data_IF_452090521931
#
_entry.id   IF_452090521931
#
_cell.length_a   1.000
_cell.length_b   1.000
_cell.length_c   1.000
_cell.angle_alpha   90.00
_cell.angle_beta   90.00
_cell.angle_gamma   90.00
#
_symmetry.space_group_name_H-M   'P 1'
#
loop_
_entity.id
_entity.type
_entity.pdbx_description
1 polymer ?
#
# COMPACT_ATOMS: atom_id res chain seq x y z
N UNK A 1 -48.02 2.46 -9.84
CA UNK A 1 -46.85 1.18 -9.95
C UNK A 1 -46.23 1.92 -11.35
N UNK A 2 -45.09 2.27 -11.06
CA UNK A 2 -43.93 2.38 -12.02
C UNK A 2 -42.96 2.60 -11.15
N UNK A 3 -41.99 1.66 -11.62
CA UNK A 3 -40.85 1.12 -10.89
C UNK A 3 -39.60 1.69 -11.55
N UNK A 4 -39.13 2.58 -10.26
CA UNK A 4 -37.35 3.38 -10.75
C UNK A 4 -36.42 2.25 -10.19
N UNK A 5 -35.84 1.71 -11.96
CA UNK A 5 -34.56 1.22 -12.28
C UNK A 5 -33.08 1.51 -11.25
N UNK A 6 -32.66 1.26 -9.97
CA UNK A 6 -31.38 1.64 -10.16
C UNK A 6 -30.56 0.54 -10.91
N UNK A 7 -29.65 1.52 -11.55
CA UNK A 7 -28.59 1.33 -12.66
C UNK A 7 -27.57 0.50 -11.09
N UNK A 8 -27.55 -0.97 -10.68
CA UNK A 8 -26.37 -1.29 -10.20
C UNK A 8 -25.51 -1.56 -11.65
N UNK A 9 -24.18 -0.90 -11.37
CA UNK A 9 -23.37 -0.89 -12.15
C UNK A 9 -22.37 -2.68 -12.12
N UNK A 10 -22.77 -3.38 -12.97
CA UNK A 10 -22.41 -5.31 -13.12
C UNK A 10 -21.32 -4.84 -13.55
N UNK A 11 -20.38 -4.90 -11.80
CA UNK A 11 -19.10 -5.70 -11.87
C UNK A 11 -19.39 -7.06 -11.97
N UNK A 12 -18.59 -7.63 -13.57
CA UNK A 12 -18.56 -9.00 -13.55
C UNK A 12 -18.03 -9.69 -12.19
N UNK A 13 -19.28 -10.18 -11.33
CA UNK A 13 -18.98 -11.89 -10.31
C UNK A 13 -17.70 -12.67 -10.92
N UNK A 14 -16.56 -12.51 -11.46
CA UNK A 14 -15.73 -13.56 -11.81
C UNK A 14 -15.86 -14.58 -10.21
N UNK A 15 -16.75 -15.68 -10.32
CA UNK A 15 -17.09 -16.52 -9.75
C UNK A 15 -15.81 -17.34 -9.10
N UNK A 16 -15.18 -16.63 -7.80
CA UNK A 16 -13.69 -17.30 -7.50
C UNK A 16 -14.48 -18.67 -7.32
N UNK A 17 -14.15 -19.67 -7.72
CA UNK A 17 -13.95 -21.23 -7.46
C UNK A 17 -13.10 -20.97 -6.15
N UNK A 18 -13.83 -21.71 -4.80
CA UNK A 18 -13.08 -22.09 -3.88
C UNK A 18 -12.29 -23.01 -3.96
N UNK A 19 -11.21 -22.72 -4.22
CA UNK A 19 -10.28 -23.84 -4.42
C UNK A 19 -10.41 -23.98 -2.84
N UNK A 20 -11.35 -25.62 -2.50
CA UNK A 20 -10.99 -26.50 -1.36
C UNK A 20 -9.95 -26.60 -1.32
N UNK A 21 -9.33 -26.19 0.20
CA UNK A 21 -8.62 -26.28 0.98
C UNK A 21 -8.35 -27.97 1.09
N UNK A 22 -7.22 -28.11 0.55
CA UNK A 22 -6.43 -29.77 0.73
C UNK A 22 -6.69 -30.16 2.42
N UNK A 23 -7.30 -31.55 2.61
CA UNK A 23 -7.43 -32.07 3.63
C UNK A 23 -6.76 -31.67 4.61
N UNK A 24 -6.99 -31.33 5.65
CA UNK A 24 -5.83 -30.82 6.81
C UNK A 24 -4.92 -32.25 6.79
N UNK A 25 -3.58 -32.19 7.07
CA UNK A 25 -2.65 -33.38 6.70
C UNK A 25 -3.08 -34.15 8.15
N UNK A 26 -3.06 -35.25 7.70
CA UNK A 26 -2.90 -36.69 8.88
C UNK A 26 -1.97 -36.04 10.01
N UNK A 27 -2.58 -36.29 11.06
CA UNK A 27 -1.94 -35.51 12.98
C UNK A 27 -0.80 -37.21 13.10
N UNK A 28 -0.83 -38.03 11.78
CA UNK A 28 0.19 -39.35 12.19
C UNK A 28 1.49 -38.98 10.97
N UNK A 29 1.30 -38.32 9.96
CA UNK A 29 2.18 -37.94 9.45
C UNK A 29 3.30 -36.02 10.26
N UNK A 30 4.04 -36.19 11.04
CA UNK A 30 4.85 -34.95 11.29
C UNK A 30 6.01 -35.18 10.36
N UNK A 31 6.70 -34.35 9.42
CA UNK A 31 7.88 -34.84 8.70
C UNK A 31 9.25 -35.14 9.63
N UNK A 32 10.04 -35.84 9.53
CA UNK A 32 10.40 -36.67 10.58
C UNK A 32 12.29 -35.59 10.58
N UNK A 33 12.16 -34.86 12.00
CA UNK A 33 13.37 -33.66 11.69
C UNK A 33 14.38 -34.77 12.44
N UNK A 34 14.44 -36.13 12.80
CA UNK A 34 15.16 -37.27 13.28
C UNK A 34 16.65 -37.51 12.63
N UNK A 35 16.41 -36.64 11.55
CA UNK A 35 17.56 -36.57 10.62
C UNK A 35 18.77 -35.19 10.40
N UNK A 36 18.88 -35.05 11.47
CA UNK A 36 19.85 -33.92 11.56
C UNK A 36 21.20 -34.39 12.05
N UNK A 37 22.07 -34.36 11.46
CA UNK A 37 24.17 -34.88 11.68
C UNK A 37 24.59 -33.81 12.44
N UNK A 38 25.23 -33.68 13.27
CA UNK A 38 26.15 -32.71 13.84
C UNK A 38 26.48 -31.77 13.09
N UNK A 39 26.73 -30.54 13.50
CA UNK A 39 27.17 -29.30 12.77
C UNK A 39 28.34 -28.96 12.54
N UNK A 40 28.63 -29.25 11.55
CA UNK A 40 30.10 -28.52 10.96
C UNK A 40 30.55 -27.28 10.69
N UNK A 41 31.10 -27.06 11.62
CA UNK A 41 31.51 -25.28 12.11
C UNK A 41 32.84 -25.38 10.98
N UNK A 42 32.71 -25.03 9.85
CA UNK A 42 33.80 -24.87 8.98
C UNK A 42 33.41 -24.50 7.48
N UNK A 43 33.10 -23.35 6.90
CA UNK A 43 33.70 -22.84 5.76
C UNK A 43 32.99 -21.81 5.27
N UNK A 44 33.81 -20.32 5.82
CA UNK A 44 34.14 -19.44 5.15
C UNK A 44 34.97 -19.15 4.18
N UNK A 45 34.39 -20.38 2.81
CA UNK A 45 34.98 -20.10 1.94
C UNK A 45 34.70 -19.31 0.82
N UNK A 46 35.31 -18.08 0.28
CA UNK A 46 34.73 -17.36 -1.06
C UNK A 46 33.64 -17.89 -1.74
N UNK A 47 32.30 -17.67 -2.02
CA UNK A 47 31.77 -18.43 -3.03
C UNK A 47 32.18 -18.34 -4.75
N UNK A 48 32.09 -18.92 -5.30
CA UNK A 48 32.72 -18.72 -6.52
C UNK A 48 31.84 -18.16 -7.43
N UNK A 49 33.07 -17.86 -8.45
CA UNK A 49 32.53 -16.63 -10.01
C UNK A 49 31.35 -17.73 -10.57
N UNK A 50 30.21 -16.89 -10.91
CA UNK A 50 28.81 -17.86 -11.39
C UNK A 50 28.89 -18.80 -12.57
N UNK A 51 28.94 -19.82 -12.37
CA UNK A 51 28.86 -21.06 -13.29
C UNK A 51 28.05 -21.00 -14.53
N UNK A 52 27.54 -20.02 -14.42
CA UNK A 52 26.83 -19.53 -15.29
C UNK A 52 26.99 -18.05 -16.34
N UNK A 53 26.98 -18.26 -17.57
CA UNK A 53 26.91 -17.03 -18.41
C UNK A 53 26.61 -15.93 -17.92
N UNK A 54 27.01 -14.76 -17.72
CA UNK A 54 26.14 -13.26 -17.62
C UNK A 54 26.42 -13.10 -18.85
N UNK A 55 25.14 -12.65 -19.49
CA UNK A 55 24.54 -11.74 -20.94
C UNK A 55 24.14 -10.53 -20.50
N UNK A 56 23.61 -10.06 -21.47
CA UNK A 56 22.88 -8.88 -21.97
C UNK A 56 21.79 -9.21 -21.16
N UNK A 57 20.91 -10.08 -21.24
CA UNK A 57 19.37 -9.85 -20.70
C UNK A 57 19.89 -10.20 -19.38
N UNK A 58 21.04 -11.18 -18.83
CA UNK A 58 20.94 -11.11 -17.29
C UNK A 58 20.96 -9.53 -16.62
N UNK A 59 22.25 -8.93 -17.33
CA UNK A 59 22.52 -7.57 -17.06
C UNK A 59 21.30 -6.65 -16.97
N UNK A 60 20.39 -6.97 -18.03
CA UNK A 60 18.98 -5.37 -18.49
C UNK A 60 18.42 -6.36 -17.09
N UNK A 61 18.26 -6.94 -16.78
CA UNK A 61 17.34 -7.45 -15.49
C UNK A 61 17.88 -7.26 -14.04
N UNK A 62 19.06 -7.30 -14.13
CA UNK A 62 20.03 -6.48 -13.03
C UNK A 62 19.80 -4.93 -12.88
N UNK A 63 19.93 -4.19 -14.12
CA UNK A 63 19.41 -3.15 -14.22
C UNK A 63 17.87 -2.49 -13.48
N UNK A 64 17.11 -3.25 -14.08
CA UNK A 64 15.75 -3.08 -13.73
C UNK A 64 15.20 -3.76 -12.31
N UNK A 65 16.37 -4.97 -12.02
CA UNK A 65 16.62 -5.19 -10.47
C UNK A 65 16.41 -4.21 -9.55
N UNK A 66 18.13 -3.36 -9.99
CA UNK A 66 18.73 -1.84 -9.10
C UNK A 66 17.90 -0.52 -9.53
N UNK A 67 16.83 -0.26 -10.42
CA UNK A 67 16.13 0.84 -10.47
C UNK A 67 15.53 1.38 -9.31
N UNK A 68 15.39 2.23 -8.90
CA UNK A 68 14.70 2.81 -7.70
C UNK A 68 14.95 2.24 -6.74
N UNK A 69 15.51 1.22 -6.53
CA UNK A 69 15.67 0.62 -5.04
C UNK A 69 16.56 1.49 -3.99
N UNK A 70 16.75 1.07 -3.11
CA UNK A 70 17.92 1.65 -1.83
C UNK A 70 19.02 0.89 -1.65
N UNK A 71 18.79 -0.80 -1.49
CA UNK A 71 19.66 -1.73 -1.27
C UNK A 71 19.36 -3.03 -2.08
N UNK A 72 19.91 -3.67 -2.98
CA UNK A 72 19.84 -5.25 -3.07
C UNK A 72 20.93 -5.73 -2.57
N UNK A 73 20.83 -6.38 -1.98
CA UNK A 73 21.89 -7.36 -0.93
C UNK A 73 21.78 -9.23 -1.13
N UNK A 74 22.81 -10.14 -1.33
CA UNK A 74 24.48 -9.31 -2.08
C UNK A 74 24.00 -8.90 -3.35
N UNK A 75 24.56 -8.40 -4.23
CA UNK A 75 24.06 -7.74 -5.67
C UNK A 75 24.84 -9.10 -6.31
N UNK A 76 25.75 -9.48 -5.84
CA UNK A 76 26.51 -10.37 -6.49
C UNK A 76 26.10 -11.89 -6.79
N UNK A 77 25.56 -11.90 -5.79
CA UNK A 77 24.44 -13.36 -5.74
C UNK A 77 23.26 -13.35 -6.41
N UNK A 78 22.79 -12.13 -6.75
CA UNK A 78 21.21 -11.94 -7.55
C UNK A 78 21.45 -11.44 -9.05
N UNK A 79 23.19 -11.89 -9.04
CA UNK A 79 23.60 -11.36 -10.69
C UNK A 79 23.61 -12.90 -10.49
N UNK A 80 24.24 -13.76 -10.02
CA UNK A 80 24.63 -15.01 -10.10
C UNK A 80 22.77 -16.08 -10.26
N UNK A 81 22.02 -15.77 -9.74
CA UNK A 81 20.50 -16.33 -9.63
C UNK A 81 19.97 -16.06 -10.47
N UNK A 82 19.77 -14.67 -11.09
CA UNK A 82 19.32 -14.23 -12.52
C UNK A 82 20.29 -14.75 -13.79
N UNK A 83 21.53 -15.38 -13.64
CA UNK A 83 22.02 -15.97 -14.99
C UNK A 83 21.60 -17.18 -14.92
N UNK A 84 21.51 -17.59 -13.56
CA UNK A 84 21.21 -19.25 -13.36
C UNK A 84 19.66 -19.37 -13.73
N UNK A 85 18.61 -18.50 -13.67
CA UNK A 85 17.68 -18.53 -13.91
C UNK A 85 17.52 -18.73 -15.34
N UNK A 86 17.94 -17.60 -15.88
CA UNK A 86 17.72 -17.34 -17.53
C UNK A 86 18.89 -18.59 -18.07
N UNK A 87 19.47 -19.30 -17.44
CA UNK A 87 20.27 -20.37 -18.51
C UNK A 87 19.14 -21.67 -18.33
N UNK A 88 18.73 -21.74 -17.15
CA UNK A 88 17.80 -22.90 -16.65
C UNK A 88 16.19 -22.92 -17.05
N UNK A 89 15.97 -21.90 -17.49
CA UNK A 89 14.32 -21.45 -17.78
C UNK A 89 13.44 -21.45 -16.02
N UNK A 90 14.14 -21.64 -15.11
CA UNK A 90 13.44 -21.97 -13.82
C UNK A 90 13.14 -20.51 -13.40
N UNK A 91 11.93 -20.33 -12.85
CA UNK A 91 11.49 -18.55 -12.49
C UNK A 91 12.09 -18.74 -11.32
N UNK A 92 12.65 -17.70 -10.63
CA UNK A 92 13.15 -17.48 -9.33
C UNK A 92 11.89 -17.05 -8.93
N UNK A 93 11.68 -17.66 -7.23
CA UNK A 93 10.67 -17.09 -6.11
C UNK A 93 10.82 -15.53 -5.55
N UNK A 94 9.89 -15.00 -5.89
CA UNK A 94 10.04 -13.72 -5.55
C UNK A 94 9.17 -13.14 -4.64
N UNK A 95 9.21 -13.04 -2.94
CA UNK A 95 8.63 -12.66 -2.58
C UNK A 95 8.02 -11.60 -1.58
N UNK A 96 6.78 -10.72 -1.50
CA UNK A 96 6.54 -9.67 -1.01
C UNK A 96 5.66 -9.89 0.26
N UNK A 97 5.81 -9.85 1.63
CA UNK A 97 4.89 -10.35 2.70
C UNK A 97 4.24 -9.01 3.04
N UNK A 98 2.68 -8.84 3.45
CA UNK A 98 2.10 -7.72 4.06
C UNK A 98 1.35 -8.35 4.89
N UNK A 99 1.54 -7.56 6.12
CA UNK A 99 0.34 -7.80 7.08
C UNK A 99 -1.14 -6.70 6.76
N UNK A 100 -1.83 -7.94 6.57
CA UNK A 100 -3.09 -6.96 6.45
C UNK A 100 -4.16 -6.30 7.71
N UNK A 101 -2.71 -5.02 7.74
CA UNK A 101 -3.42 -4.18 9.14
C UNK A 101 -4.53 -3.15 9.30
N UNK A 102 -4.78 -2.81 8.26
CA UNK A 102 -6.22 -2.14 7.50
C UNK A 102 -7.02 -2.81 5.97
N UNK A 103 -8.06 -2.14 6.27
CA UNK A 103 -8.39 -2.61 4.82
C UNK A 103 -8.28 -2.11 3.12
N UNK A 104 -7.26 -1.04 3.15
CA UNK A 104 -6.94 -0.43 1.83
C UNK A 104 -5.46 -0.27 1.92
N UNK A 105 -5.08 -0.64 0.41
CA UNK A 105 -3.57 -0.10 0.36
C UNK A 105 -3.07 1.03 -0.32
N UNK A 106 -2.13 2.03 0.10
CA UNK A 106 -2.01 3.31 -0.28
C UNK A 106 -1.36 3.62 -1.17
N UNK A 107 -1.13 4.56 -2.31
CA UNK A 107 -0.15 4.74 -3.20
C UNK A 107 1.54 3.67 -2.61
N UNK A 108 1.82 4.86 -1.49
CA UNK A 108 3.18 3.96 -0.50
C UNK A 108 3.52 2.35 -1.21
N UNK A 109 2.43 1.67 -0.89
CA UNK A 109 2.74 0.07 -0.89
C UNK A 109 2.70 -0.07 -2.62
N UNK A 110 2.71 1.04 -3.05
CA UNK A 110 2.51 0.65 -4.66
C UNK A 110 3.86 0.90 -5.23
N UNK A 111 4.64 1.15 -4.51
CA UNK A 111 6.28 1.32 -4.83
C UNK A 111 7.03 -0.15 -4.93
N UNK A 112 6.71 -0.54 -3.59
CA UNK A 112 7.25 -2.46 -3.65
C UNK A 112 6.70 -2.79 -4.87
N UNK A 113 5.10 -2.85 -4.87
CA UNK A 113 4.05 -3.80 -5.77
C UNK A 113 5.15 -3.31 -7.37
N UNK A 114 5.32 -2.12 -7.21
CA UNK A 114 6.10 -1.97 -8.59
C UNK A 114 7.25 -2.52 -9.07
N UNK A 115 8.01 -2.63 -8.47
CA UNK A 115 9.14 -3.65 -8.10
C UNK A 115 9.11 -5.26 -8.52
N UNK A 116 7.98 -5.51 -7.70
CA UNK A 116 7.49 -6.42 -8.11
C UNK A 116 6.72 -7.21 -9.43
N UNK A 117 5.97 -6.01 -9.84
CA UNK A 117 5.20 -6.10 -10.89
C UNK A 117 6.05 -6.48 -12.31
N UNK A 118 7.40 -5.19 -12.07
CA UNK A 118 8.74 -5.60 -12.83
C UNK A 118 9.51 -6.85 -13.26
N UNK A 119 9.83 -7.79 -11.77
CA UNK A 119 10.03 -8.98 -11.82
C UNK A 119 9.28 -9.79 -12.25
N UNK A 120 7.77 -9.93 -12.22
CA UNK A 120 7.13 -10.55 -12.70
C UNK A 120 7.44 -10.60 -14.04
N UNK A 121 7.31 -9.29 -14.95
CA UNK A 121 7.58 -9.08 -16.27
C UNK A 121 8.75 -9.75 -17.01
N UNK A 122 9.97 -9.80 -15.83
CA UNK A 122 11.39 -10.80 -16.21
C UNK A 122 10.54 -11.88 -16.53
N UNK A 123 9.71 -12.86 -15.64
CA UNK A 123 9.45 -14.27 -16.19
C UNK A 123 9.40 -14.80 -14.59
N UNK A 124 9.71 -14.14 -13.66
CA UNK A 124 10.25 -14.40 -12.30
C UNK A 124 8.42 -14.91 -11.55
N UNK A 125 8.66 -16.17 -10.64
CA UNK A 125 7.38 -16.43 -10.11
C UNK A 125 7.30 -15.67 -8.50
N UNK A 126 6.27 -14.47 -8.68
CA UNK A 126 5.93 -13.25 -7.33
C UNK A 126 5.02 -14.44 -6.72
N UNK A 127 5.50 -14.08 -5.17
CA UNK A 127 4.17 -14.58 -4.13
C UNK A 127 4.32 -13.49 -3.18
N UNK A 128 3.11 -13.45 -3.74
CA UNK A 128 2.31 -12.49 -2.66
C UNK A 128 1.67 -13.05 -1.11
N UNK A 129 2.34 -12.64 -0.06
CA UNK A 129 2.28 -13.29 0.96
C UNK A 129 1.04 -12.34 1.91
N UNK A 130 0.31 -12.47 2.22
CA UNK A 130 -0.94 -12.54 3.32
C UNK A 130 -0.13 -12.63 4.59
N UNK A 131 0.41 -12.26 5.55
CA UNK A 131 1.30 -12.36 7.17
C UNK A 131 -0.45 -12.12 8.05
N UNK A 132 -1.17 -13.47 7.75
CA UNK A 132 -2.12 -13.47 8.73
C UNK A 132 -2.01 -14.07 10.06
N UNK A 133 -0.70 -14.87 10.43
CA UNK A 133 -0.15 -15.04 11.55
C UNK A 133 0.58 -13.81 12.35
N UNK A 134 1.32 -13.16 11.48
CA UNK A 134 2.55 -12.41 12.08
C UNK A 134 1.51 -11.06 12.41
N UNK A 135 0.68 -10.88 11.85
CA UNK A 135 -0.58 -10.05 12.34
C UNK A 135 -0.87 -10.06 13.52
N UNK A 136 -0.96 -11.19 14.01
CA UNK A 136 -1.60 -11.21 15.63
C UNK A 136 -0.47 -10.91 16.82
N UNK A 137 0.84 -11.22 16.16
CA UNK A 137 2.12 -10.30 16.78
C UNK A 137 1.94 -9.03 16.72
N UNK A 138 2.01 -8.44 15.56
CA UNK A 138 2.30 -6.97 15.23
C UNK A 138 3.51 -6.83 15.02
N UNK A 139 3.77 -5.93 13.43
CA UNK A 139 5.05 -5.39 13.54
C UNK A 139 5.39 -4.28 14.17
N UNK A 140 6.83 -4.34 14.51
CA UNK A 140 7.33 -3.60 15.95
C UNK A 140 8.14 -2.45 15.31
N UNK A 141 8.59 -2.86 13.64
CA UNK A 141 9.23 -1.78 13.04
C UNK A 141 8.84 -0.23 12.88
N UNK A 142 9.73 0.41 13.05
CA UNK A 142 9.63 1.75 13.32
C UNK A 142 8.71 2.23 14.06
N UNK A 143 8.93 1.31 15.35
CA UNK A 143 7.59 2.22 16.17
C UNK A 143 7.86 2.26 17.76
N UNK A 144 7.30 3.04 18.31
CA UNK A 144 7.78 3.35 20.13
C UNK A 144 6.84 2.36 21.11
N UNK A 145 5.60 2.27 20.35
CA UNK A 145 4.36 1.38 21.58
C UNK A 145 4.26 -0.04 20.37
N UNK A 146 3.82 -1.40 21.46
CA UNK A 146 3.19 -2.14 20.94
C UNK A 146 1.75 -1.96 20.26
N UNK A 147 1.57 -2.90 19.30
CA UNK A 147 0.33 -2.61 18.47
C UNK A 147 -1.17 -3.56 19.36
N UNK A 148 -2.24 -3.04 19.22
CA UNK A 148 -2.91 -3.61 19.79
C UNK A 148 -3.32 -4.72 18.75
N UNK A 149 -3.63 -6.33 19.18
CA UNK A 149 -3.28 -7.60 18.53
C UNK A 149 -4.69 -7.15 17.60
N UNK A 150 -4.72 -7.80 16.32
CA UNK A 150 -6.17 -7.71 15.58
C UNK A 150 -7.01 -9.04 15.81
N UNK A 151 -8.09 -9.65 15.68
CA UNK A 151 -8.76 -10.56 15.59
C UNK A 151 -8.75 -11.10 14.76
N UNK A 152 -9.08 -12.42 14.63
CA UNK A 152 -8.51 -13.45 13.31
C UNK A 152 -9.85 -13.02 12.00
N UNK A 153 -11.03 -12.75 12.62
CA UNK A 153 -11.97 -11.91 11.42
C UNK A 153 -11.84 -10.83 11.21
N UNK A 154 -11.21 -9.86 11.76
CA UNK A 154 -10.28 -8.65 11.51
C UNK A 154 -9.14 -8.83 10.20
N UNK A 155 -8.63 -9.80 10.43
CA UNK A 155 -7.10 -10.03 9.60
C UNK A 155 -7.43 -10.88 8.52
N UNK A 156 -8.56 -11.89 8.18
CA UNK A 156 -9.58 -12.40 7.60
C UNK A 156 -10.04 -11.50 6.09
N UNK A 157 -10.77 -10.63 7.16
CA UNK A 157 -11.60 -9.63 5.83
C UNK A 157 -10.37 -8.65 5.25
N UNK A 158 -9.42 -8.21 6.44
CA UNK A 158 -8.57 -7.41 5.24
C UNK A 158 -7.95 -8.10 4.50
N UNK A 159 -7.44 -9.08 4.66
CA UNK A 159 -6.59 -10.03 3.73
C UNK A 159 -7.29 -10.23 2.32
N UNK A 160 -8.52 -10.27 2.54
CA UNK A 160 -9.85 -10.59 1.11
C UNK A 160 -9.22 -8.89 0.23
N UNK A 161 -9.46 -7.77 1.04
CA UNK A 161 -9.41 -6.81 0.24
C UNK A 161 -7.69 -6.30 -0.27
N UNK A 162 -6.60 -6.58 0.65
CA UNK A 162 -5.80 -6.69 0.52
C UNK A 162 -5.38 -7.34 -1.45
N UNK A 163 -5.92 -8.26 -1.56
CA UNK A 163 -5.49 -9.11 -2.79
C UNK A 163 -6.29 -8.44 -3.85
N UNK A 164 -7.63 -8.17 -3.51
CA UNK A 164 -8.09 -7.46 -4.88
C UNK A 164 -7.46 -6.27 -5.12
N UNK A 165 -6.61 -5.57 -4.23
CA UNK A 165 -6.25 -4.43 -4.41
C UNK A 165 -4.81 -4.66 -5.43
N UNK A 166 -3.79 -5.22 -4.57
CA UNK A 166 -2.97 -5.91 -4.97
C UNK A 166 -2.80 -6.23 -6.79
N UNK A 167 -4.16 -6.84 -6.96
CA UNK A 167 -4.51 -7.24 -8.24
C UNK A 167 -4.22 -6.02 -9.27
N UNK A 168 -4.44 -4.56 -9.39
CA UNK A 168 -4.43 -3.42 -9.97
C UNK A 168 -3.31 -3.62 -9.90
N UNK A 169 -2.04 -3.44 -9.67
CA UNK A 169 -0.99 -3.79 -10.11
C UNK A 169 0.06 -5.36 -10.54
N UNK A 170 -0.46 -6.10 -10.11
CA UNK A 170 0.46 -7.65 -10.36
C UNK A 170 -0.92 -8.01 -11.28
N UNK A 171 0.06 -9.09 -11.95
CA UNK A 171 -0.95 -9.92 -12.95
C UNK A 171 -1.65 -11.14 -11.73
N UNK A 172 -2.62 -11.13 -11.92
CA UNK A 172 -3.35 -12.48 -11.16
C UNK A 172 -2.91 -13.64 -11.24
N UNK A 173 -2.86 -13.73 -12.64
CA UNK A 173 -2.35 -15.15 -13.35
C UNK A 173 -1.63 -15.61 -12.93
N UNK A 174 -0.40 -14.91 -12.85
CA UNK A 174 0.61 -14.77 -12.17
C UNK A 174 1.69 -14.77 -10.78
N UNK A 175 0.55 -14.90 -9.85
CA UNK A 175 1.17 -14.37 -8.66
C UNK A 175 0.26 -15.66 -7.76
N UNK A 176 1.47 -15.96 -6.85
CA UNK A 176 0.86 -17.26 -6.08
C UNK A 176 0.67 -16.71 -4.50
N UNK A 177 -0.72 -16.85 -4.33
CA UNK A 177 -1.08 -16.13 -3.02
C UNK A 177 -0.84 -16.95 -1.81
N UNK A 178 -0.47 -16.39 -0.71
CA UNK A 178 0.22 -17.24 0.36
C UNK A 178 -0.24 -16.91 1.66
N UNK A 179 -0.84 -17.64 2.88
CA UNK A 179 -1.18 -17.09 4.40
C UNK A 179 0.42 -17.74 5.30
N UNK A 180 0.77 -16.97 5.86
CA UNK A 180 2.38 -17.76 7.06
C UNK A 180 1.05 -18.82 8.07
N UNK A 181 -0.13 -18.56 8.51
CA UNK A 181 -0.42 -19.69 8.91
C UNK A 181 -0.57 -20.62 8.37
N UNK A 182 -0.50 -21.25 7.07
CA UNK A 182 -0.15 -22.28 6.21
C UNK A 182 0.77 -22.93 6.72
N UNK A 183 2.04 -22.50 7.47
CA UNK A 183 3.60 -23.15 8.32
C UNK A 183 3.62 -22.80 9.77
N UNK A 184 2.94 -21.69 9.79
CA UNK A 184 3.15 -20.94 11.17
C UNK A 184 2.34 -21.89 12.58
N UNK A 185 0.57 -22.00 12.17
CA UNK A 185 0.08 -22.59 12.99
C UNK A 185 0.68 -24.04 13.34
N UNK A 186 0.94 -24.75 12.22
CA UNK A 186 1.50 -26.39 12.83
C UNK A 186 2.81 -26.05 13.38
N UNK A 187 3.66 -25.20 13.64
CA UNK A 187 4.89 -25.44 13.96
C UNK A 187 5.16 -25.45 15.92
N UNK A 188 3.83 -25.50 16.61
CA UNK A 188 3.49 -25.45 17.92
C UNK A 188 4.87 -24.81 18.71
N UNK A 189 4.28 -25.26 19.76
CA UNK A 189 5.61 -24.51 20.82
C UNK A 189 6.56 -25.44 21.00
N UNK A 190 7.24 -26.09 20.30
CA UNK A 190 8.45 -26.94 20.04
C UNK A 190 9.19 -26.43 19.31
N UNK A 191 8.24 -26.24 17.80
CA UNK A 191 8.71 -25.59 16.79
C UNK A 191 9.30 -24.46 16.91
N UNK A 192 8.45 -23.75 17.93
CA UNK A 192 8.76 -22.15 18.26
C UNK A 192 9.70 -21.87 18.78
N UNK A 193 10.45 -22.80 19.52
CA UNK A 193 11.52 -23.52 20.73
C UNK A 193 12.58 -23.34 19.56
N UNK A 194 12.84 -25.06 18.99
CA UNK A 194 13.64 -24.65 17.51
C UNK A 194 13.60 -23.62 16.75
N UNK A 195 12.79 -22.79 16.07
CA UNK A 195 13.00 -21.48 15.50
C UNK A 195 13.88 -20.26 15.92
N UNK A 196 13.22 -20.31 17.86
CA UNK A 196 13.81 -19.11 18.64
C UNK A 196 15.39 -19.41 18.67
N UNK A 197 15.99 -20.66 18.93
CA UNK A 197 17.24 -21.16 19.15
C UNK A 197 17.80 -21.01 17.81
N UNK A 198 17.55 -20.75 16.60
CA UNK A 198 18.64 -19.93 15.53
C UNK A 198 19.13 -19.04 15.43
N UNK A 199 18.43 -17.62 16.31
CA UNK A 199 18.92 -16.46 16.65
C UNK A 199 19.12 -16.06 17.94
N UNK A 200 20.24 -15.03 18.18
CA UNK A 200 20.60 -14.65 19.21
C UNK A 200 19.63 -13.37 19.96
N UNK A 201 19.26 -13.13 21.34
CA UNK A 201 19.02 -11.57 21.73
C UNK A 201 19.75 -10.81 20.97
N UNK A 202 21.02 -10.74 21.46
CA UNK A 202 21.88 -10.17 20.65
C UNK A 202 21.89 -9.55 19.89
N UNK A 203 21.86 -10.25 18.71
CA UNK A 203 21.72 -9.87 17.27
C UNK A 203 20.37 -8.98 17.03
N UNK A 204 19.46 -9.75 18.25
CA UNK A 204 18.00 -9.19 17.66
C UNK A 204 17.58 -7.99 18.31
N UNK A 205 18.85 -7.53 19.40
CA UNK A 205 18.97 -5.98 20.01
C UNK A 205 19.68 -5.46 18.93
N UNK A 206 20.12 -5.74 17.35
CA UNK A 206 20.99 -5.14 16.59
C UNK A 206 19.83 -4.16 15.65
N UNK A 207 18.47 -4.54 15.87
CA UNK A 207 17.22 -3.78 15.09
C UNK A 207 17.15 -2.14 15.83
N UNK A 208 16.66 -1.29 14.79
CA UNK A 208 17.19 -0.07 15.64
C UNK A 208 16.42 0.57 16.67
N UNK A 209 15.11 0.24 16.60
CA UNK A 209 14.23 0.07 17.03
C UNK A 209 13.77 -0.39 18.73
N UNK A 210 14.08 -1.98 18.15
CA UNK A 210 14.52 -2.41 19.82
C UNK A 210 15.50 -1.73 20.63
N UNK A 211 17.11 -1.31 19.93
CA UNK A 211 18.11 -0.81 20.87
C UNK A 211 17.49 0.48 21.43
N UNK A 212 16.57 1.27 20.27
CA UNK A 212 16.94 2.74 21.28
C UNK A 212 15.69 2.74 22.18
N UNK A 213 14.37 1.60 21.95
CA UNK A 213 13.53 1.08 23.09
C UNK A 213 14.33 0.61 24.86
N UNK A 214 15.18 -0.19 24.38
CA UNK A 214 16.06 -0.64 24.73
C UNK A 214 16.77 0.38 25.98
N UNK A 215 18.07 1.12 25.45
CA UNK A 215 18.48 2.24 25.65
C UNK A 215 17.83 3.51 26.68
N UNK A 216 16.30 3.31 26.18
CA UNK A 216 15.29 4.53 26.93
C UNK A 216 14.69 3.96 28.02
N UNK A 217 15.30 2.49 28.52
CA UNK A 217 14.17 1.72 29.36
C UNK A 217 12.60 1.96 29.08
N UNK A 218 13.06 2.05 27.89
CA UNK A 218 11.45 1.40 27.38
C UNK A 218 10.67 -0.28 26.89
N UNK A 219 9.61 -0.21 27.44
CA UNK A 219 9.10 -1.79 27.35
C UNK A 219 8.93 -2.39 25.81
N UNK A 220 9.56 -3.81 25.72
CA UNK A 220 9.70 -4.37 25.11
C UNK A 220 9.07 -5.60 24.98
N UNK A 221 7.77 -6.21 24.61
CA UNK A 221 7.67 -7.79 25.19
C UNK A 221 8.25 -8.59 24.26
N UNK A 222 8.06 -9.69 24.78
CA UNK A 222 8.95 -10.86 24.54
C UNK A 222 8.51 -11.62 23.29
N UNK A 223 7.09 -11.76 23.06
CA UNK A 223 6.45 -12.07 21.53
C UNK A 223 7.11 -10.95 20.68
N UNK A 224 7.52 -9.35 20.71
CA UNK A 224 7.84 -8.70 19.61
C UNK A 224 8.97 -9.63 19.07
N UNK A 225 9.75 -10.32 19.49
CA UNK A 225 11.10 -10.59 19.00
C UNK A 225 10.79 -11.77 18.21
N UNK A 226 9.52 -12.57 18.53
CA UNK A 226 8.94 -13.40 17.61
C UNK A 226 8.88 -12.78 15.94
N UNK A 227 8.02 -11.65 15.98
CA UNK A 227 7.73 -11.37 14.88
C UNK A 227 8.94 -11.55 13.68
N UNK A 228 10.64 -11.07 13.89
CA UNK A 228 11.29 -11.31 12.69
C UNK A 228 11.53 -12.22 12.13
N UNK A 229 11.55 -13.36 13.51
CA UNK A 229 11.66 -15.04 13.20
C UNK A 229 10.53 -15.17 12.42
N UNK A 230 9.18 -15.09 12.63
CA UNK A 230 7.98 -15.84 11.74
C UNK A 230 8.13 -15.26 10.82
N UNK A 231 8.57 -14.08 10.25
CA UNK A 231 8.82 -13.38 8.99
C UNK A 231 9.79 -13.88 8.41
N UNK A 232 10.72 -14.62 9.01
CA UNK A 232 12.09 -15.15 8.23
C UNK A 232 11.75 -16.40 8.08
N UNK A 233 11.01 -17.61 8.73
CA UNK A 233 10.50 -18.54 8.52
C UNK A 233 9.75 -18.76 7.32
N UNK A 234 9.22 -17.61 6.90
CA UNK A 234 8.07 -17.65 5.86
C UNK A 234 9.33 -17.69 4.69
N UNK A 235 9.96 -17.15 4.12
CA UNK A 235 11.39 -16.97 3.77
C UNK A 235 11.81 -18.43 3.36
N UNK A 236 12.02 -19.75 4.31
CA UNK A 236 12.39 -21.06 4.83
C UNK A 236 11.18 -21.89 4.06
N UNK A 237 10.14 -21.52 4.09
CA UNK A 237 8.59 -22.10 4.09
C UNK A 237 8.75 -22.13 2.74
N UNK A 238 8.94 -21.28 2.18
CA UNK A 238 8.42 -20.33 0.32
C UNK A 238 10.18 -20.70 -0.18
N UNK A 239 10.78 -20.68 0.07
CA UNK A 239 11.79 -21.05 -0.12
C UNK A 239 12.53 -20.10 -1.17
N UNK A 240 12.28 -18.64 -1.24
CA UNK A 240 12.38 -17.57 -1.39
C UNK A 240 13.87 -17.18 -2.03
N UNK A 241 13.88 -16.69 -3.21
CA UNK A 241 15.24 -16.39 -3.85
C UNK A 241 15.57 -15.06 -3.77
N UNK A 242 14.43 -14.00 -3.63
CA UNK A 242 14.35 -12.72 -3.49
C UNK A 242 13.62 -12.51 -2.52
N UNK A 243 13.25 -11.54 -1.51
CA UNK A 243 12.46 -10.81 -0.63
C UNK A 243 12.55 -9.09 -0.82
N UNK A 244 10.92 -8.99 -0.85
CA UNK A 244 11.27 -7.43 -0.98
C UNK A 244 10.70 -6.60 0.21
N UNK A 245 10.97 -5.60 0.37
CA UNK A 245 10.36 -4.57 1.52
C UNK A 245 10.29 -3.07 1.29
N UNK A 246 9.59 -2.78 2.80
CA UNK A 246 10.40 -0.84 2.56
C UNK A 246 11.80 -0.85 3.35
N UNK A 247 12.50 -0.06 3.38
CA UNK A 247 14.04 0.17 4.34
C UNK A 247 13.66 0.10 5.73
N UNK A 248 12.66 0.07 5.99
CA UNK A 248 12.20 -0.48 7.49
C UNK A 248 11.81 -1.90 7.94
N UNK A 249 11.99 -2.93 6.88
CA UNK A 249 12.00 -4.08 6.58
C UNK A 249 13.30 -4.57 6.79
N UNK A 250 14.43 -3.91 6.37
CA UNK A 250 15.69 -4.66 5.97
C UNK A 250 16.10 -5.51 7.19
N UNK A 251 16.19 -5.35 8.43
CA UNK A 251 16.29 -6.12 9.47
C UNK A 251 15.39 -7.80 9.33
N UNK A 252 14.44 -7.51 9.23
CA UNK A 252 13.60 -8.84 9.06
C UNK A 252 14.03 -9.75 7.45
N UNK A 253 14.28 -8.49 6.53
CA UNK A 253 14.37 -9.49 5.55
C UNK A 253 15.63 -10.01 5.59
N UNK A 254 17.17 -9.76 6.18
CA UNK A 254 18.04 -10.50 6.78
C UNK A 254 17.87 -11.29 7.70
N UNK A 255 16.67 -11.27 8.90
CA UNK A 255 16.74 -12.44 9.56
C UNK A 255 16.00 -13.86 8.73
N UNK A 256 15.21 -13.80 7.45
CA UNK A 256 15.16 -14.72 6.52
C UNK A 256 16.01 -15.62 5.75
N UNK A 257 16.85 -14.23 5.42
CA UNK A 257 17.91 -14.66 5.08
C UNK A 257 19.12 -16.20 5.78
N UNK A 258 19.27 -15.46 7.04
CA UNK A 258 20.08 -16.21 7.80
C UNK A 258 19.57 -17.50 8.30
N UNK A 259 17.91 -17.30 8.51
CA UNK A 259 17.39 -18.65 8.74
C UNK A 259 17.44 -19.62 7.67
N UNK A 260 17.01 -19.51 6.10
CA UNK A 260 17.35 -20.30 5.35
C UNK A 260 19.05 -20.73 5.16
N UNK A 261 19.72 -20.14 5.80
CA UNK A 261 21.22 -20.70 6.15
C UNK A 261 21.05 -21.81 6.74
N UNK A 262 20.48 -21.17 7.76
CA UNK A 262 20.52 -22.40 9.10
C UNK A 262 19.73 -23.49 9.24
N UNK A 263 18.53 -23.40 7.75
CA UNK A 263 18.00 -24.69 7.45
C UNK A 263 18.68 -25.46 6.19
N UNK A 264 19.84 -25.31 5.75
CA UNK A 264 20.53 -25.69 5.04
C UNK A 264 20.17 -25.32 3.88
N UNK A 265 19.44 -23.67 3.33
CA UNK A 265 18.85 -23.61 1.83
C UNK A 265 19.91 -22.93 1.16
N UNK A 266 20.01 -22.41 0.11
CA UNK A 266 20.49 -21.15 -0.28
C UNK A 266 20.01 -19.82 -0.27
N UNK A 267 20.62 -18.90 0.68
CA UNK A 267 19.86 -17.78 1.34
C UNK A 267 19.47 -16.73 0.14
N UNK A 268 17.95 -16.35 0.37
CA UNK A 268 17.48 -15.16 -0.73
C UNK A 268 18.70 -13.94 -0.58
N UNK A 269 18.38 -13.19 -1.80
CA UNK A 269 18.72 -12.07 -1.75
C UNK A 269 17.79 -10.82 -1.36
N UNK A 270 17.93 -9.71 -0.47
CA UNK A 270 16.87 -9.13 -0.04
C UNK A 270 16.87 -7.42 -0.76
N UNK A 271 15.86 -6.93 -1.41
CA UNK A 271 15.99 -5.71 -2.23
C UNK A 271 14.88 -4.51 -1.21
N UNK A 272 15.59 -3.54 -0.91
CA UNK A 272 14.65 -2.45 -0.33
C UNK A 272 14.48 -1.55 -1.42
N UNK A 273 13.13 -0.91 -0.90
CA UNK A 273 12.49 -0.18 -1.64
C UNK A 273 12.41 1.26 -0.73
N UNK A 274 12.52 2.71 -1.36
CA UNK A 274 12.21 3.73 -0.27
C UNK A 274 11.07 3.73 0.32
N UNK A 275 10.83 3.86 1.33
CA UNK A 275 9.55 4.40 1.88
C UNK A 275 9.25 6.22 0.92
N UNK A 276 7.33 5.59 0.69
CA UNK A 276 7.05 7.39 0.25
C UNK A 276 6.52 8.13 1.01
N UNK A 277 7.29 9.64 0.86
CA UNK A 277 6.58 10.46 2.02
C UNK A 277 5.08 10.70 1.58
N UNK A 278 4.71 11.14 2.54
CA UNK A 278 3.04 11.43 2.00
C UNK A 278 2.78 12.72 1.79
N UNK A 279 1.23 13.08 1.73
CA UNK A 279 1.46 14.70 1.02
C UNK A 279 1.56 15.92 1.98
N UNK A 280 2.07 15.34 3.31
CA UNK A 280 3.37 16.63 3.73
C UNK A 280 4.15 16.40 3.80
N UNK A 281 4.80 15.70 2.78
CA UNK A 281 6.18 15.46 2.25
C UNK A 281 7.07 15.48 3.20
N UNK A 282 7.42 15.03 4.48
CA UNK A 282 8.39 14.84 5.72
C UNK A 282 8.09 12.98 6.19
N UNK A 283 6.81 13.03 6.03
CA UNK A 283 6.56 11.78 7.31
C UNK A 283 6.34 10.77 6.42
N UNK A 284 6.71 9.21 6.47
CA UNK A 284 6.40 7.94 5.42
C UNK A 284 4.69 8.26 5.27
N UNK A 285 4.18 7.59 4.08
CA UNK A 285 2.73 7.60 3.81
C UNK A 285 2.02 6.80 4.88
N UNK A 286 1.16 6.94 5.26
CA UNK A 286 0.28 6.36 6.46
C UNK A 286 -0.47 6.85 6.75
N UNK A 287 -1.64 5.72 7.25
CA UNK A 287 -2.88 5.67 7.33
C UNK A 287 -3.24 6.42 9.17
N UNK A 288 -2.65 6.16 9.58
CA UNK A 288 -2.07 6.79 10.72
C UNK A 288 -1.77 8.23 10.93
N UNK A 289 -1.14 8.49 10.03
CA UNK A 289 -1.00 9.97 9.95
C UNK A 289 -1.95 10.88 9.26
N UNK A 290 -2.87 10.34 8.72
CA UNK A 290 -3.88 10.69 7.69
C UNK A 290 -3.68 11.67 6.61
N UNK A 291 -2.20 11.35 6.40
CA UNK A 291 -1.28 11.73 5.20
C UNK A 291 -1.04 10.76 3.51
N UNK A 292 -2.01 10.12 3.17
CA UNK A 292 -2.05 9.35 2.29
C UNK A 292 -3.27 9.07 1.33
N UNK A 293 -2.41 8.51 -0.38
CA UNK A 293 -4.03 8.44 -0.89
C UNK A 293 -4.32 6.91 -1.13
N UNK A 294 -5.46 6.46 -0.42
CA UNK A 294 -5.61 4.77 -0.88
C UNK A 294 -6.29 4.58 -1.92
N UNK A 295 -5.72 3.60 -2.79
CA UNK A 295 -5.64 3.08 -4.78
C UNK A 295 -7.26 3.02 -4.72
N UNK A 296 -8.21 3.05 -3.70
CA UNK A 296 -9.29 2.55 -3.85
C UNK A 296 -10.01 3.91 -3.42
N UNK A 297 -9.43 5.44 -3.19
CA UNK A 297 -9.96 6.72 -3.19
C UNK A 297 -10.80 6.82 -4.50
N UNK A 298 -12.15 7.48 -4.74
CA UNK A 298 -12.55 8.26 -5.37
C UNK A 298 -11.70 8.93 -6.02
N UNK A 299 -12.01 8.80 -7.64
CA UNK A 299 -10.53 9.78 -8.82
C UNK A 299 -10.82 11.10 -8.38
N UNK A 300 -12.03 11.75 -8.18
CA UNK A 300 -11.59 13.08 -7.71
C UNK A 300 -11.04 13.77 -6.81
N UNK A 301 -11.17 12.94 -6.07
CA UNK A 301 -10.22 12.96 -4.55
C UNK A 301 -8.56 12.52 -4.63
N UNK A 302 -8.36 11.36 -5.14
CA UNK A 302 -7.01 11.11 -5.78
C UNK A 302 -6.73 12.19 -6.19
N UNK A 303 -7.05 12.78 -7.54
CA UNK A 303 -6.63 13.90 -8.06
C UNK A 303 -6.33 15.10 -7.53
N UNK A 304 -7.19 15.07 -6.79
CA UNK A 304 -7.51 16.67 -5.70
C UNK A 304 -5.51 16.45 -4.49
N UNK A 305 -5.49 15.33 -4.32
CA UNK A 305 -4.42 15.49 -3.31
C UNK A 305 -2.97 14.95 -4.18
N UNK A 306 -3.24 14.74 -5.45
CA UNK A 306 -1.78 14.41 -6.29
C UNK A 306 -1.83 15.77 -6.32
N UNK A 307 -2.84 16.48 -6.81
CA UNK A 307 -3.03 18.16 -7.08
C UNK A 307 -1.91 19.12 -5.96
N UNK A 308 -2.36 18.20 -4.24
CA UNK A 308 -2.06 19.12 -3.55
C UNK A 308 -0.97 19.32 -2.64
N UNK A 309 -0.08 17.90 -3.47
CA UNK A 309 1.77 17.98 -2.94
C UNK A 309 2.35 19.05 -3.17
N UNK A 310 3.82 19.54 -2.83
CA UNK A 310 4.67 20.66 -3.27
C UNK A 310 5.13 19.36 -4.40
N UNK A 311 6.01 20.93 -4.96
CA UNK A 311 6.63 20.90 -6.20
C UNK A 311 7.53 20.09 -6.11
N UNK A 312 8.34 20.17 -5.36
CA UNK A 312 9.29 19.61 -4.67
C UNK A 312 9.31 17.76 -4.82
N UNK A 313 8.25 17.37 -3.97
CA UNK A 313 7.57 15.88 -3.20
C UNK A 313 7.52 15.38 -4.64
N UNK A 314 6.67 16.07 -6.00
CA UNK A 314 6.38 15.56 -7.34
C UNK A 314 7.51 15.06 -7.52
N UNK A 315 8.35 15.46 -7.82
CA UNK A 315 9.36 14.93 -8.43
C UNK A 315 9.76 13.34 -7.65
N UNK A 316 9.76 13.55 -6.71
CA UNK A 316 9.70 11.88 -5.68
C UNK A 316 8.90 11.37 -6.15
N UNK A 317 7.46 11.16 -6.01
CA UNK A 317 6.59 10.88 -6.32
C UNK A 317 6.69 10.68 -7.88
N UNK A 318 7.32 11.45 -8.83
CA UNK A 318 7.18 10.87 -10.54
C UNK A 318 8.20 9.81 -10.21
N UNK A 319 9.35 9.62 -9.47
CA UNK A 319 10.35 8.89 -10.04
C UNK A 319 9.84 7.40 -8.94
N UNK A 320 9.17 7.39 -8.29
CA UNK A 320 8.54 5.90 -7.02
C UNK A 320 7.45 5.65 -7.93
N UNK A 321 6.48 6.56 -8.49
CA UNK A 321 5.48 5.78 -8.57
C UNK A 321 5.01 5.55 -10.48
N UNK A 322 5.45 6.97 -11.13
CA UNK A 322 5.20 6.72 -12.83
C UNK A 322 6.14 5.85 -13.42
N UNK A 323 5.39 5.54 -14.64
CA UNK A 323 5.37 4.29 -15.64
C UNK A 323 6.66 5.46 -16.13
N UNK A 324 6.92 6.58 -16.20
CA UNK A 324 7.86 7.48 -17.00
C UNK A 324 8.91 6.99 -16.89
N UNK A 325 9.95 7.05 -17.93
CA UNK A 325 11.10 6.66 -17.43
C UNK A 325 12.08 7.90 -16.60
N UNK A 326 13.51 7.66 -16.44
CA UNK A 326 14.35 8.69 -15.90
C UNK A 326 14.70 9.98 -16.98
N UNK A 327 14.80 9.46 -17.80
CA UNK A 327 15.22 10.26 -19.12
C UNK A 327 14.34 11.26 -19.47
N UNK A 328 12.75 10.37 -19.27
CA UNK A 328 11.28 11.43 -19.69
C UNK A 328 11.36 12.40 -17.92
N UNK A 329 10.94 11.87 -16.98
CA UNK A 329 11.19 12.92 -15.77
C UNK A 329 12.39 14.09 -16.00
N UNK A 330 13.01 13.38 -15.80
CA UNK A 330 14.75 14.50 -16.56
C UNK A 330 14.21 15.56 -17.29
N UNK A 331 13.99 15.45 -18.09
CA UNK A 331 13.54 16.11 -19.49
C UNK A 331 12.11 17.16 -18.61
N UNK A 332 11.15 16.41 -18.65
CA UNK A 332 10.05 17.38 -17.79
C UNK A 332 10.73 18.46 -16.60
N UNK A 333 11.39 18.04 -15.98
CA UNK A 333 11.72 18.40 -15.03
C UNK A 333 12.44 20.06 -15.29
N UNK A 334 13.33 19.53 -16.28
CA UNK A 334 13.96 20.65 -17.49
C UNK A 334 13.19 21.54 -18.08
N UNK A 335 12.13 20.90 -18.44
CA UNK A 335 10.90 22.10 -18.77
C UNK A 335 10.60 23.17 -17.78
N UNK A 336 10.20 22.09 -16.61
CA UNK A 336 9.25 23.18 -15.70
C UNK A 336 10.28 24.16 -14.94
N UNK A 337 11.96 23.95 -14.83
CA UNK A 337 12.82 24.62 -14.40
C UNK A 337 12.94 25.99 -15.65
N UNK A 338 12.72 25.83 -17.15
CA UNK A 338 12.73 26.01 -17.96
C UNK A 338 11.21 27.51 -18.14
N UNK A 339 10.37 27.30 -17.09
CA UNK A 339 9.61 28.03 -16.72
C UNK A 339 8.04 27.40 -17.17
N UNK A 340 8.46 26.21 -17.25
CA UNK A 340 6.69 25.19 -17.46
C UNK A 340 6.00 25.77 -16.27
N UNK A 341 4.38 25.32 -16.18
CA UNK A 341 3.96 25.36 -15.15
C UNK A 341 4.69 23.95 -14.36
N UNK A 342 4.27 24.39 -13.01
CA UNK A 342 4.70 22.80 -12.35
C UNK A 342 3.51 22.64 -12.14
N UNK A 343 2.19 22.89 -12.17
CA UNK A 343 1.19 22.43 -12.24
C UNK A 343 0.43 21.43 -13.20
N UNK A 344 1.01 21.70 -14.49
CA UNK A 344 0.90 21.04 -15.29
C UNK A 344 1.58 19.31 -15.58
N UNK A 345 2.51 19.28 -14.43
CA UNK A 345 3.40 18.25 -14.26
C UNK A 345 2.38 17.21 -13.17
N UNK A 346 2.26 18.18 -12.39
CA UNK A 346 1.31 17.50 -10.77
C UNK A 346 -0.30 16.94 -11.98
N UNK A 347 -0.76 17.69 -12.78
CA UNK A 347 -2.27 16.80 -13.51
C UNK A 347 -1.51 15.62 -14.45
N UNK A 348 -0.50 15.65 -15.07
CA UNK A 348 0.36 14.32 -15.97
C UNK A 348 0.36 13.27 -14.57
N UNK A 349 0.72 13.74 -13.58
CA UNK A 349 1.17 12.64 -12.68
C UNK A 349 -0.22 12.29 -11.81
N UNK A 350 -1.15 12.97 -11.71
CA UNK A 350 -2.25 12.77 -11.52
C UNK A 350 -2.94 11.61 -12.06
N UNK A 351 -3.34 12.24 -13.63
CA UNK A 351 -4.05 11.57 -14.57
C UNK A 351 -3.56 10.28 -14.66
N UNK A 352 -1.94 10.00 -14.27
CA UNK A 352 -1.22 8.57 -14.64
C UNK A 352 -1.88 7.70 -13.53
N UNK A 353 -2.03 7.97 -12.26
CA UNK A 353 -2.31 7.52 -11.16
C UNK A 353 -3.72 7.09 -11.19
N UNK A 354 -4.85 8.14 -11.51
CA UNK A 354 -6.34 7.87 -11.34
C UNK A 354 -6.60 6.92 -13.17
N UNK A 355 -5.62 7.09 -14.28
CA UNK A 355 -5.61 6.38 -14.94
C UNK A 355 -5.96 4.85 -14.51
N UNK A 356 -4.79 4.53 -14.00
CA UNK A 356 -4.13 3.20 -13.12
C UNK A 356 -4.82 2.61 -12.37
N UNK A 357 -5.59 3.26 -11.52
CA UNK A 357 -6.07 2.47 -10.21
C UNK A 357 -7.85 2.76 -10.65
N UNK A 358 -8.06 3.47 -11.47
CA UNK A 358 -9.66 3.33 -12.19
C UNK A 358 -9.58 3.46 -13.56
N UNK A 359 -10.02 4.58 -14.48
CA UNK A 359 -9.64 4.41 -15.55
C UNK A 359 -9.53 5.72 -16.15
N UNK A 360 -8.73 5.86 -17.72
CA UNK A 360 -8.73 7.02 -18.68
C UNK A 360 -9.62 8.02 -18.34
N UNK A 361 -11.25 7.58 -18.63
CA UNK A 361 -12.69 8.21 -18.61
C UNK A 361 -12.25 8.84 -17.03
N UNK A 362 -12.40 8.21 -16.05
CA UNK A 362 -12.66 8.68 -14.53
C UNK A 362 -11.23 9.80 -14.31
N UNK A 363 -10.14 9.82 -15.05
CA UNK A 363 -9.25 10.35 -14.78
C UNK A 363 -9.44 11.85 -15.59
N UNK A 364 -9.93 11.95 -16.68
CA UNK A 364 -10.56 12.93 -17.60
C UNK A 364 -11.51 13.64 -16.83
N UNK A 365 -12.34 12.63 -16.34
CA UNK A 365 -13.74 13.74 -15.11
C UNK A 365 -13.33 14.30 -14.33
N UNK A 366 -12.30 13.41 -13.48
CA UNK A 366 -11.63 13.88 -12.43
C UNK A 366 -10.75 15.65 -12.53
N UNK A 367 -10.10 15.29 -13.60
CA UNK A 367 -9.30 16.57 -13.88
C UNK A 367 -10.72 17.75 -14.62
N UNK A 368 -11.45 17.80 -15.49
CA UNK A 368 -12.67 18.50 -15.55
C UNK A 368 -13.40 19.22 -14.22
N UNK A 369 -13.57 18.27 -13.11
CA UNK A 369 -14.11 18.59 -11.80
C UNK A 369 -13.38 19.41 -11.37
N UNK A 370 -11.85 18.94 -11.16
CA UNK A 370 -11.22 20.17 -10.74
C UNK A 370 -10.80 21.41 -11.38
N UNK A 371 -11.04 21.89 -12.84
CA UNK A 371 -10.62 22.72 -13.19
C UNK A 371 -12.00 23.07 -12.84
N UNK A 372 -13.18 22.97 -12.73
CA UNK A 372 -14.42 23.39 -12.45
C UNK A 372 -14.31 23.83 -11.35
N UNK A 373 -14.16 23.33 -10.61
CA UNK A 373 -13.91 23.61 -8.83
C UNK A 373 -13.06 24.39 -8.74
N UNK A 374 -11.94 25.23 -9.53
CA UNK A 374 -11.08 26.58 -9.31
C UNK A 374 -11.43 27.13 -10.04
N UNK A 375 -12.57 27.32 -10.80
CA UNK A 375 -13.57 28.25 -11.46
C UNK A 375 -14.77 28.65 -10.53
N UNK A 376 -15.03 28.11 -9.15
CA UNK A 376 -16.27 27.95 -8.50
C UNK A 376 -17.38 27.57 -8.54
N UNK A 377 -17.25 26.72 -9.89
CA UNK A 377 -18.40 25.67 -10.50
C UNK A 377 -18.56 24.39 -9.19
N UNK A 378 -19.53 23.83 -9.36
CA UNK A 378 -20.03 22.67 -8.61
C UNK A 378 -19.39 21.94 -8.64
N UNK A 379 -18.58 20.73 -7.44
CA UNK A 379 -18.49 19.62 -7.81
C UNK A 379 -19.58 18.31 -7.86
N UNK A 380 -18.74 17.72 -9.09
CA UNK A 380 -19.79 16.26 -9.80
C UNK A 380 -20.10 15.51 -8.17
N UNK A 381 -19.32 15.09 -7.61
CA UNK A 381 -19.53 14.12 -6.26
C UNK A 381 -19.94 14.96 -5.05
N UNK A 382 -20.80 15.88 -5.09
CA UNK A 382 -21.68 16.97 -3.67
C UNK A 382 -22.51 15.54 -3.33
N UNK A 383 -21.76 15.10 -1.52
CA UNK A 383 -22.78 14.89 -0.63
C UNK A 383 -23.65 14.97 -0.89
N UNK A 384 -24.84 14.02 -0.89
CA UNK A 384 -26.48 14.15 -0.69
C UNK A 384 -26.81 14.00 0.57
N UNK A 385 -27.75 14.89 1.08
CA UNK A 385 -28.88 14.96 2.34
C UNK A 385 -30.27 14.91 2.11
N UNK A 386 -31.00 14.53 2.54
CA UNK A 386 -32.48 14.38 2.50
C UNK A 386 -32.77 14.97 4.07
N UNK A 387 -34.05 15.66 3.80
CA UNK A 387 -34.46 16.60 5.48
C UNK A 387 -36.22 16.52 4.85
N UNK A 388 -36.92 16.30 5.73
CA UNK A 388 -38.13 16.53 6.35
C UNK A 388 -38.40 17.91 6.94
N UNK A 389 -39.80 18.08 6.37
CA UNK A 389 -40.42 19.58 7.22
C UNK A 389 -39.83 20.77 6.84
N UNK A 390 -39.63 21.38 5.32
CA UNK A 390 -39.54 22.52 4.75
C UNK A 390 -40.97 23.14 4.85
N UNK A 391 -41.09 24.42 5.37
CA UNK A 391 -39.32 25.19 4.47
C UNK A 391 -38.74 25.41 5.75
N UNK A 392 -37.35 25.90 5.16
CA UNK A 392 -36.14 25.40 6.23
C UNK A 392 -35.56 27.05 6.20
N UNK A 393 -35.40 27.76 7.34
CA UNK A 393 -34.42 28.92 6.97
C UNK A 393 -33.09 28.63 6.76
N UNK A 394 -32.39 29.73 5.98
CA UNK A 394 -30.91 29.23 5.44
C UNK A 394 -29.91 29.29 6.62
N UNK A 395 -29.72 29.89 7.80
CA UNK A 395 -29.22 29.67 8.67
C UNK A 395 -29.18 28.10 9.39
N UNK A 396 -30.71 27.94 9.80
CA UNK A 396 -30.80 26.43 10.11
C UNK A 396 -30.66 25.32 8.98
N UNK A 397 -30.62 25.63 7.91
CA UNK A 397 -30.65 24.80 6.60
C UNK A 397 -28.75 24.39 6.68
N UNK A 398 -27.59 25.03 6.65
CA UNK A 398 -26.68 25.72 6.47
C UNK A 398 -26.48 24.86 8.01
N UNK A 399 -26.84 24.87 9.16
CA UNK A 399 -26.34 23.94 10.41
C UNK A 399 -26.59 22.67 10.27
N UNK A 400 -28.08 22.42 9.74
CA UNK A 400 -28.26 21.07 9.56
C UNK A 400 -27.60 19.94 8.84
N UNK A 401 -27.30 20.96 7.46
CA UNK A 401 -26.09 20.37 6.17
C UNK A 401 -25.09 20.18 6.80
N UNK A 402 -24.38 20.66 7.86
CA UNK A 402 -22.92 20.15 8.91
C UNK A 402 -21.97 21.10 7.91
N UNK A 403 -22.03 22.19 7.32
CA UNK A 403 -21.94 23.25 6.46
C UNK A 403 -21.00 24.65 7.59
N UNK A 404 -21.27 24.75 8.28
CA UNK A 404 -21.14 25.34 9.51
C UNK A 404 -21.71 25.23 10.98
N UNK A 405 -21.12 25.31 11.84
CA UNK A 405 -20.68 24.91 13.27
C UNK A 405 -22.66 25.56 13.84
N UNK A 406 -23.28 26.74 13.67
CA UNK A 406 -24.11 27.49 14.50
C UNK A 406 -24.83 28.32 12.96
N UNK A 407 -26.14 28.65 13.22
CA UNK A 407 -26.99 29.20 12.69
C UNK A 407 -26.48 30.77 12.43
N UNK A 408 -26.11 31.05 13.21
CA UNK A 408 -25.37 32.76 13.72
C UNK A 408 -24.12 32.81 12.52
N UNK A 409 -23.21 31.75 12.60
CA UNK A 409 -22.17 31.64 11.61
C UNK A 409 -22.38 31.59 10.06
N UNK A 410 -23.50 31.16 9.75
CA UNK A 410 -24.62 31.05 8.86
C UNK A 410 -25.05 32.19 8.32
N UNK A 411 -25.59 32.77 9.26
CA UNK A 411 -26.00 34.03 8.89
C UNK A 411 -25.10 35.01 8.49
N UNK A 412 -23.75 35.48 9.38
CA UNK A 412 -22.79 36.01 9.22
C UNK A 412 -22.17 35.78 7.63
N UNK A 413 -21.69 34.43 7.80
CA UNK A 413 -21.64 33.97 6.07
C UNK A 413 -22.20 34.81 5.26
N UNK A 414 -23.77 34.46 4.82
CA UNK A 414 -24.00 35.12 4.29
C UNK A 414 -24.13 36.54 3.88
N UNK A 415 -24.14 37.27 4.96
CA UNK A 415 -23.51 38.87 4.60
C UNK A 415 -22.50 38.92 4.43
N UNK A 416 -21.16 38.06 4.37
CA UNK A 416 -19.91 38.02 3.72
C UNK A 416 -20.06 37.62 2.05
N UNK A 417 -21.20 37.38 1.72
CA UNK A 417 -21.26 36.58 0.56
C UNK A 417 -20.71 35.77 0.27
N UNK A 418 -20.43 34.78 1.17
CA UNK A 418 -19.58 33.03 1.37
C UNK A 418 -20.50 32.17 1.23
N UNK A 419 -22.33 32.23 0.88
CA UNK A 419 -22.95 30.97 0.86
C UNK A 419 -23.60 31.44 -0.54
N UNK A 420 -23.42 29.92 -1.06
CA UNK A 420 -24.57 29.95 -2.55
C UNK A 420 -25.23 29.20 -2.51
N UNK A 421 -26.27 29.20 -3.55
CA UNK A 421 -27.11 28.12 -3.54
C UNK A 421 -27.84 27.77 -5.06
N UNK A 422 -26.77 26.22 -5.69
CA UNK A 422 -26.89 26.55 -7.20
C UNK A 422 -26.18 26.93 -8.16
N UNK A 423 -24.88 27.86 -7.44
CA UNK A 423 -23.59 28.64 -7.42
C UNK A 423 -24.53 29.69 -7.84
N UNK A 424 -25.29 30.57 -7.08
CA UNK A 424 -25.84 31.94 -7.20
C UNK A 424 -25.68 32.19 -5.75
N UNK A 425 -25.08 33.38 -5.35
CA UNK A 425 -24.67 33.82 -4.05
C UNK A 425 -26.41 34.51 -3.36
N UNK A 426 -26.42 33.94 -1.93
CA UNK A 426 -27.16 34.31 -1.37
C UNK A 426 -26.95 35.77 -0.69
N UNK A 427 -27.67 36.63 -0.09
CA UNK A 427 -27.60 38.05 0.19
C UNK A 427 -28.81 37.65 1.89
N UNK A 428 -29.95 37.23 0.94
CA UNK A 428 -31.15 37.31 2.16
C UNK A 428 -30.77 36.10 3.33
N UNK A 429 -30.59 36.76 4.57
CA UNK A 429 -30.71 35.89 5.64
C UNK A 429 -32.21 35.42 6.30
N UNK A 430 -32.74 36.10 5.91
CA UNK A 430 -34.48 35.92 6.18
C UNK A 430 -34.80 34.86 4.80
N UNK A 431 -34.20 34.21 4.08
CA UNK A 431 -34.54 33.42 3.03
C UNK A 431 -35.19 32.14 3.75
N UNK A 432 -36.29 31.25 3.18
CA UNK A 432 -36.67 29.98 3.46
C UNK A 432 -36.91 29.19 2.19
N UNK A 433 -36.01 28.38 2.52
CA UNK A 433 -36.06 27.38 1.05
C UNK A 433 -37.25 26.00 1.36
N UNK A 434 -37.77 26.07 0.43
CA UNK A 434 -38.98 25.15 0.21
C UNK A 434 -38.56 23.60 -0.31
N UNK A 435 -39.70 22.81 -0.52
CA UNK A 435 -39.38 21.57 -1.13
C UNK A 435 -38.84 21.95 -2.40
N UNK A 436 -37.66 20.79 -2.60
CA UNK A 436 -36.93 20.88 -3.62
C UNK A 436 -35.61 20.46 -3.46
N UNK A 437 -34.58 20.09 -4.62
CA UNK A 437 -33.58 19.96 -4.44
C UNK A 437 -32.49 20.67 -4.95
N UNK A 438 -31.43 21.03 -4.10
CA UNK A 438 -30.49 22.36 -4.17
C UNK A 438 -29.14 21.70 -3.92
N UNK A 439 -28.27 22.44 -4.41
CA UNK A 439 -26.85 22.11 -3.57
C UNK A 439 -26.06 23.98 -2.99
N UNK A 440 -26.27 23.17 -1.62
CA UNK A 440 -25.64 24.42 -0.97
C UNK A 440 -24.14 24.60 -0.40
N UNK A 441 -23.64 25.49 -0.85
CA UNK A 441 -22.21 25.80 -0.76
C UNK A 441 -22.05 26.84 0.39
N UNK A 442 -20.56 26.67 0.80
CA UNK A 442 -20.28 27.06 1.94
C UNK A 442 -18.80 27.41 1.79
N UNK A 443 -18.18 28.78 0.96
CA UNK A 443 -17.04 28.82 1.17
C UNK A 443 -16.56 28.43 -0.23
N UNK A 444 -15.33 27.79 -0.23
CA UNK A 444 -14.97 27.59 -1.82
C UNK A 444 -14.72 25.72 -1.88
N UNK A 445 -15.02 25.30 -0.28
CA UNK A 445 -14.54 23.98 -0.50
C UNK A 445 -15.73 23.02 -0.12
N UNK A 446 -16.66 23.62 0.60
CA UNK A 446 -17.62 22.94 1.34
C UNK A 446 -19.24 22.73 0.42
N UNK A 447 -19.23 21.76 0.40
CA UNK A 447 -20.65 21.37 -0.90
C UNK A 447 -21.92 20.24 0.11
N UNK A 448 -23.06 20.63 -0.38
CA UNK A 448 -24.08 19.84 -0.11
C UNK A 448 -25.46 20.04 -0.88
N UNK A 449 -25.81 18.43 -1.55
CA UNK A 449 -26.82 18.53 -2.07
C UNK A 449 -27.88 18.09 -1.51
N UNK A 450 -28.89 19.20 -0.90
CA UNK A 450 -30.11 18.42 -0.13
C UNK A 450 -31.28 18.51 -0.83
N UNK A 451 -32.14 17.17 -0.63
CA UNK A 451 -33.31 17.39 -0.87
C UNK A 451 -34.33 17.67 0.12
N UNK A 452 -34.76 18.94 0.26
CA UNK A 452 -36.20 19.06 0.92
C UNK A 452 -37.39 18.40 0.66
N UNK A 453 -38.16 18.04 1.88
CA UNK A 453 -39.78 17.51 1.55
C UNK A 453 -40.17 17.42 2.61
N UNK A 454 -41.66 17.71 2.60
CA UNK A 454 -42.72 18.59 3.63
C UNK A 454 -42.72 17.66 4.89
#
# INVERSE_FOLDING_TARGET
MVGGKKSQLDIPQTRVEYIKHPPAPDPGKSPNLSAMSPINLASTAPRATSAFPITERTLAALAISRRNCVELLPEPEWLNKLARSEATGRPLRVKLGLDPTAPDIHIGHTVVLNKLRQLQDLGHQVIFLIGDFTSTIGDPSGRNNTRPPLTREQIEANAQTYYSQASLVLDPARTEIRYNSEWCDPLGARGMIQLAAKYTVARMMERDDFSKRFKANMPISVHEFLYPLMQGYDSVALKSDLELGGTDQKFNLLVGRHLQEEFGQEPQCILTMPLLEGLDGVEKMSKSKNNYIGISEAPNTMFAKVLSISDVLMWRWFALLSHLGEAEIAALNAEVLAGRNPKEAKVMLARELVTRFHSKAAADSAEQDFANRARGGIPDDVPELALTGAPFAIGSLLKLAGLVASSSEALRLVDQGGVRIDGVVVSDKALKLAVGTMVLQVGKRKFVRVTLSA
#
